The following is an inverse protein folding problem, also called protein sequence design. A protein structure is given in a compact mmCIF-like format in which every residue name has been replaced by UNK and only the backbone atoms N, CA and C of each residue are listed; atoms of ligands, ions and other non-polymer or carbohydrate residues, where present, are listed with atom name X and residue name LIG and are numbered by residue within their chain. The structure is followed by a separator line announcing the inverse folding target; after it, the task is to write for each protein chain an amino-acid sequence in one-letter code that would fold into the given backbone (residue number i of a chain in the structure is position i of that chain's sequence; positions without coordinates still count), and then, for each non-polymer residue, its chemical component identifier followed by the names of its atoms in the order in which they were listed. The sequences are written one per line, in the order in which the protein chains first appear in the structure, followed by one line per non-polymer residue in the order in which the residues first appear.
data_IF_857983466400
#
_entry.id   IF_857983466400
#
_cell.length_a   1.000
_cell.length_b   1.000
_cell.length_c   1.000
_cell.angle_alpha   90.00
_cell.angle_beta   90.00
_cell.angle_gamma   90.00
#
_symmetry.space_group_name_H-M   'P 1'
#
loop_
_entity.id
_entity.type
_entity.pdbx_description
1 polymer ?
#
# COMPACT_ATOMS: atom_id res chain seq x y z
N UNK A 1 -57.46 18.75 33.22
CA UNK A 1 -55.86 19.71 33.30
C UNK A 1 -55.08 18.81 33.97
N UNK A 2 -54.08 17.97 33.38
CA UNK A 2 -52.92 18.55 32.91
C UNK A 2 -52.51 17.48 31.83
N UNK A 3 -52.20 18.06 30.78
CA UNK A 3 -51.60 17.30 29.68
C UNK A 3 -49.85 17.45 30.17
N UNK A 4 -49.26 16.76 30.24
CA UNK A 4 -47.30 17.06 29.88
C UNK A 4 -47.33 16.21 29.02
N UNK A 5 -46.94 16.51 27.88
CA UNK A 5 -46.06 15.68 26.82
C UNK A 5 -44.56 16.17 26.62
N UNK A 6 -43.72 15.18 27.17
CA UNK A 6 -42.47 15.98 26.71
C UNK A 6 -41.95 15.48 26.02
N UNK A 7 -41.44 16.39 24.89
CA UNK A 7 -40.86 16.89 24.14
C UNK A 7 -39.69 15.99 23.95
N UNK A 8 -39.60 15.05 23.04
CA UNK A 8 -38.14 14.06 22.67
C UNK A 8 -37.58 14.55 21.92
N UNK A 9 -37.01 15.24 21.68
CA UNK A 9 -35.66 15.99 21.02
C UNK A 9 -34.86 14.62 20.98
N UNK A 10 -35.03 13.70 19.82
CA UNK A 10 -33.98 12.96 18.96
C UNK A 10 -33.32 13.92 18.14
N UNK A 11 -32.18 14.42 18.58
CA UNK A 11 -31.08 15.23 16.98
C UNK A 11 -30.31 13.93 16.73
N UNK A 12 -30.43 13.47 15.27
CA UNK A 12 -29.30 12.54 14.65
C UNK A 12 -27.95 12.55 15.07
N UNK A 13 -27.28 11.65 15.92
CA UNK A 13 -25.93 11.65 15.73
C UNK A 13 -25.71 11.83 14.65
N UNK A 14 -25.39 12.82 13.78
CA UNK A 14 -24.51 12.36 12.75
C UNK A 14 -22.89 11.40 12.74
N UNK A 15 -23.05 10.24 12.17
CA UNK A 15 -22.24 9.68 12.45
C UNK A 15 -21.50 9.84 11.22
N UNK A 16 -20.56 10.68 11.39
CA UNK A 16 -19.15 10.72 10.21
C UNK A 16 -18.40 9.80 9.99
N UNK A 17 -18.52 8.36 9.49
CA UNK A 17 -17.51 7.73 9.37
C UNK A 17 -16.84 8.92 8.03
N UNK A 18 -15.67 8.90 8.38
CA UNK A 18 -14.67 9.15 7.05
C UNK A 18 -14.89 7.50 6.87
N UNK A 19 -14.96 7.41 5.50
CA UNK A 19 -14.72 6.55 4.84
C UNK A 19 -13.16 6.94 4.72
N UNK A 20 -12.33 6.03 4.50
CA UNK A 20 -10.91 6.14 4.18
C UNK A 20 -10.71 6.55 2.74
N UNK A 21 -10.28 7.23 2.58
CA UNK A 21 -10.33 8.03 0.74
C UNK A 21 -9.33 6.45 0.28
N UNK A 22 -10.00 5.79 -0.70
CA UNK A 22 -9.25 5.26 -1.43
C UNK A 22 -7.88 6.19 -2.18
N UNK A 23 -6.89 5.50 -1.77
CA UNK A 23 -5.72 5.68 -2.07
C UNK A 23 -5.49 5.01 -3.18
N UNK A 24 -4.62 5.79 -4.33
CA UNK A 24 -4.02 4.84 -5.66
C UNK A 24 -2.38 4.90 -5.12
N UNK A 25 -1.64 3.46 -5.45
CA UNK A 25 -0.70 3.48 -5.26
C UNK A 25 -0.39 3.02 -6.43
N UNK A 26 1.10 3.23 -6.50
CA UNK A 26 1.92 2.67 -8.25
C UNK A 26 2.77 2.29 -7.60
N UNK A 27 3.59 0.83 -7.70
CA UNK A 27 4.40 0.10 -7.75
C UNK A 27 5.47 -0.64 -8.34
N UNK A 28 6.90 -0.33 -8.44
CA UNK A 28 7.60 -1.36 -9.58
C UNK A 28 7.70 -0.28 -10.61
N UNK A 29 7.03 0.72 -11.32
CA UNK A 29 7.21 1.62 -12.30
C UNK A 29 9.21 2.38 -12.68
N UNK A 30 9.43 2.07 -13.39
CA UNK A 30 10.91 2.58 -13.99
C UNK A 30 10.79 3.00 -15.33
N UNK A 31 9.86 2.92 -16.18
CA UNK A 31 9.99 2.29 -17.46
C UNK A 31 8.50 3.64 -17.66
N UNK A 32 8.37 3.92 -19.36
CA UNK A 32 7.31 4.61 -19.67
C UNK A 32 6.09 4.11 -19.78
N UNK A 33 5.75 2.59 -19.07
CA UNK A 33 4.44 2.13 -18.54
C UNK A 33 3.63 3.08 -17.48
N UNK A 34 4.73 3.47 -16.70
CA UNK A 34 3.94 4.81 -16.12
C UNK A 34 3.34 5.57 -16.46
N UNK A 35 3.50 6.24 -17.47
CA UNK A 35 2.23 6.81 -18.47
C UNK A 35 1.31 6.15 -18.99
N UNK A 36 1.16 5.45 -19.04
CA UNK A 36 0.23 4.48 -19.58
C UNK A 36 -0.69 4.38 -18.19
N UNK A 37 0.08 3.85 -17.21
CA UNK A 37 -0.91 3.16 -16.00
C UNK A 37 -1.73 5.06 -15.40
N UNK A 38 -0.82 5.86 -15.73
CA UNK A 38 -1.54 7.11 -15.62
C UNK A 38 -2.89 7.61 -16.30
N UNK A 39 -2.82 7.40 -17.62
CA UNK A 39 -4.00 7.51 -17.84
C UNK A 39 -5.29 6.22 -17.87
N UNK A 40 -5.10 5.29 -17.48
CA UNK A 40 -5.96 4.32 -17.18
C UNK A 40 -6.69 4.39 -16.17
N UNK A 41 -5.69 4.54 -14.78
CA UNK A 41 -5.93 4.97 -13.25
C UNK A 41 -6.09 6.36 -12.74
N UNK A 42 -5.61 7.20 -13.65
CA UNK A 42 -5.48 8.41 -12.75
C UNK A 42 -3.77 8.85 -11.66
N UNK A 43 -3.59 9.83 -11.88
CA UNK A 43 -2.00 9.99 -11.05
C UNK A 43 -2.03 9.52 -9.65
N UNK A 44 -1.08 8.85 -9.34
CA UNK A 44 -0.88 8.25 -8.00
C UNK A 44 -1.19 8.68 -6.48
N UNK A 45 -1.82 8.52 -6.08
CA UNK A 45 -0.99 9.42 -4.68
C UNK A 45 0.22 8.65 -3.94
N UNK A 46 0.57 7.73 -4.31
CA UNK A 46 2.11 7.06 -3.79
C UNK A 46 2.65 6.14 -4.50
N UNK A 47 3.90 6.77 -4.59
CA UNK A 47 4.65 5.42 -5.66
C UNK A 47 5.76 5.25 -4.65
N UNK A 48 5.41 3.56 -4.96
CA UNK A 48 6.49 2.94 -4.32
C UNK A 48 7.38 2.12 -5.33
N UNK A 49 8.96 2.14 -5.36
CA UNK A 49 10.22 1.58 -5.90
C UNK A 49 10.08 0.21 -6.33
N UNK A 50 9.67 -0.37 -5.31
CA UNK A 50 9.74 -1.83 -5.12
C UNK A 50 8.69 -2.18 -4.35
N UNK A 51 8.22 -3.76 -4.73
CA UNK A 51 7.34 -4.42 -3.57
C UNK A 51 7.88 -5.18 -2.69
N UNK A 52 8.07 -4.45 -1.21
CA UNK A 52 8.38 -4.90 -0.14
C UNK A 52 7.63 -4.77 0.79
N UNK A 53 7.84 -5.13 2.48
CA UNK A 53 7.11 -5.07 3.61
C UNK A 53 7.03 -3.86 4.10
N UNK A 54 7.71 -2.46 3.73
CA UNK A 54 7.38 -1.46 4.00
C UNK A 54 5.73 -0.85 3.01
N UNK A 55 6.30 -1.38 1.71
CA UNK A 55 4.91 -1.28 0.88
C UNK A 55 3.54 -1.66 0.98
N UNK A 56 3.62 -3.15 1.41
CA UNK A 56 2.49 -4.19 2.03
C UNK A 56 1.94 -3.65 3.23
N UNK A 57 2.53 -2.40 4.13
CA UNK A 57 2.31 -2.28 5.07
C UNK A 57 1.42 -0.51 5.34
N UNK A 58 1.76 -0.37 3.90
CA UNK A 58 1.18 0.90 3.55
C UNK A 58 -0.17 1.06 2.82
N UNK A 59 -0.71 -0.14 2.43
CA UNK A 59 -1.80 -0.77 2.16
C UNK A 59 -2.84 -0.80 2.51
N UNK A 60 -4.30 0.03 2.34
CA UNK A 60 -5.19 0.29 3.43
C UNK A 60 -6.60 -1.07 2.84
N UNK A 61 -7.06 -1.89 3.72
CA UNK A 61 -8.57 -1.71 2.64
C UNK A 61 -8.97 -1.14 1.89
N UNK A 62 -8.98 -0.90 0.68
CA UNK A 62 -10.46 -0.22 -0.65
C UNK A 62 -9.44 0.42 -1.02
N UNK A 63 -7.83 0.15 -0.99
CA UNK A 63 -6.15 0.70 -1.88
C UNK A 63 -6.92 0.23 -3.20
N UNK A 64 -6.32 1.18 -4.49
CA UNK A 64 -5.83 0.57 -5.29
C UNK A 64 -4.62 0.33 -5.48
N UNK A 65 -3.98 -1.06 -6.17
CA UNK A 65 -2.78 -1.15 -6.34
C UNK A 65 -1.96 -1.70 -7.64
N UNK A 66 -1.68 -0.90 -7.77
CA UNK A 66 -1.17 -1.22 -9.50
C UNK A 66 0.68 -1.60 -9.55
N UNK A 67 1.03 -2.50 -9.77
CA UNK A 67 2.28 -3.32 -10.41
C UNK A 67 2.43 -3.17 -11.05
N UNK A 68 3.64 -2.42 -11.44
CA UNK A 68 4.36 -2.70 -12.69
C UNK A 68 4.86 -4.11 -13.53
N UNK A 69 4.76 -5.00 -12.69
CA UNK A 69 5.76 -6.52 -13.32
C UNK A 69 5.52 -7.33 -11.74
N UNK A 70 5.18 -8.23 -12.33
CA UNK A 70 4.71 -9.12 -10.91
C UNK A 70 3.12 -9.45 -10.96
N UNK A 71 2.80 -10.33 -10.22
CA UNK A 71 1.50 -10.95 -9.38
C UNK A 71 1.68 -10.50 -8.02
N UNK A 72 -0.24 -9.88 -7.92
CA UNK A 72 -0.49 -9.18 -7.02
C UNK A 72 -0.55 -9.92 -5.45
N UNK A 73 -0.20 -11.27 -5.34
CA UNK A 73 0.06 -12.28 -4.72
C UNK A 73 1.17 -12.49 -4.15
N UNK A 74 2.33 -12.20 -5.06
CA UNK A 74 3.44 -12.25 -4.48
C UNK A 74 4.00 -11.90 -3.29
N UNK A 75 5.26 -12.53 -2.19
CA UNK A 75 5.39 -12.03 -1.24
C UNK A 75 6.24 -10.87 -1.10
N UNK A 76 6.00 -9.50 -0.04
CA UNK A 76 6.69 -8.72 0.00
C UNK A 76 8.33 -8.96 0.18
N UNK A 77 9.43 -8.13 -0.81
CA UNK A 77 10.65 -8.56 -0.43
C UNK A 77 10.77 -7.88 1.16
N UNK A 78 11.58 -8.69 1.76
CA UNK A 78 12.76 -8.30 2.94
C UNK A 78 14.08 -8.19 2.79
N UNK A 79 14.27 -6.86 3.08
CA UNK A 79 15.34 -6.18 2.93
C UNK A 79 16.58 -6.90 4.24
N UNK A 80 16.03 -7.65 5.24
CA UNK A 80 16.60 -8.92 5.80
C UNK A 80 17.28 -9.71 5.58
N UNK A 81 16.34 -10.38 4.93
CA UNK A 81 16.62 -11.63 4.12
C UNK A 81 17.69 -11.42 2.60
N UNK A 82 17.36 -10.38 2.30
CA UNK A 82 18.22 -9.97 0.88
C UNK A 82 19.83 -9.65 1.57
N UNK A 83 20.00 -8.76 2.64
CA UNK A 83 21.15 -8.45 3.21
C UNK A 83 21.92 -9.54 4.26
N UNK A 84 21.09 -10.44 4.22
CA UNK A 84 21.99 -12.09 5.00
C UNK A 84 22.80 -12.78 3.84
N UNK A 85 21.58 -12.98 2.39
CA UNK A 85 22.03 -13.59 1.05
C UNK A 85 23.48 -13.00 0.56
N UNK A 86 23.14 -11.65 0.78
CA UNK A 86 24.18 -10.97 0.05
C UNK A 86 25.66 -10.51 1.20
N UNK A 87 25.87 -11.08 2.34
CA UNK A 87 26.57 -11.64 3.68
C UNK A 87 27.25 -12.51 3.13
N UNK A 88 26.67 -13.86 2.66
CA UNK A 88 27.14 -15.35 2.20
C UNK A 88 27.57 -14.86 1.27
N UNK A 89 26.83 -14.32 -0.14
CA UNK A 89 27.68 -13.97 -1.34
C UNK A 89 29.07 -13.42 -1.51
N UNK A 90 29.05 -12.24 -0.27
CA UNK A 90 30.27 -11.68 -0.29
C UNK A 90 31.61 -12.80 0.40
N UNK A 91 31.37 -13.37 1.41
CA UNK A 91 32.02 -14.44 2.15
C UNK A 91 32.24 -15.57 0.82
N UNK A 92 31.73 -16.13 0.23
CA UNK A 92 32.23 -16.81 -0.82
C UNK A 92 32.71 -16.32 -1.87
N UNK A 93 32.97 -15.08 -2.25
CA UNK A 93 34.06 -14.69 -3.00
C UNK A 93 35.62 -14.09 -2.54
N UNK A 94 35.04 -14.20 -0.78
CA UNK A 94 36.67 -14.09 -0.17
C UNK A 94 36.96 -15.42 0.01
N UNK A 95 36.38 -16.25 -0.46
CA UNK A 95 37.23 -17.97 -0.42
C UNK A 95 38.41 -17.95 -1.52
N UNK A 96 39.56 -18.12 -0.54
CA UNK A 96 40.49 -18.34 -1.95
C UNK A 96 39.77 -19.25 -2.63
N UNK A 97 40.44 -19.65 -4.37
CA UNK A 97 40.04 -20.56 -4.94
C UNK A 97 41.49 -20.96 -5.85
N UNK A 98 41.65 -22.48 -4.84
CA UNK A 98 42.47 -23.78 -4.67
C UNK A 98 42.61 -23.88 -6.70
#
# INVERSE_FOLDING_TARGET
MRSTFAANCLLPALSTTVEPSRLLHFVGFRDDRYWNAVRVFGIPDMIHRNWDVYTSNDIAPGDVVVHATGEADRLPRSFSSEAEANRRKRRRRQQPTD
#
